data_IF_139477946828
#
_entry.id   IF_139477946828
#
_cell.length_a   1.000
_cell.length_b   1.000
_cell.length_c   1.000
_cell.angle_alpha   90.00
_cell.angle_beta   90.00
_cell.angle_gamma   90.00
#
_symmetry.space_group_name_H-M   'P 1'
#
loop_
_entity.id
_entity.type
_entity.pdbx_description
1 polymer ?
#
# COMPACT_ATOMS: atom_id res chain seq x y z
N UNK A 1 -21.44 23.12 22.81
CA UNK A 1 -21.75 21.41 23.13
C UNK A 1 -20.66 20.91 22.54
N UNK A 2 -18.85 20.85 22.53
CA UNK A 2 -18.32 20.47 21.68
C UNK A 2 -18.59 18.80 22.41
N UNK A 3 -19.56 18.09 21.02
CA UNK A 3 -18.87 16.43 21.03
C UNK A 3 -17.70 16.35 20.80
N UNK A 4 -17.31 15.77 21.70
CA UNK A 4 -15.75 14.74 21.83
C UNK A 4 -16.34 13.54 20.74
N UNK A 5 -16.24 13.62 19.77
CA UNK A 5 -15.84 12.49 18.85
C UNK A 5 -15.28 11.52 19.38
N UNK A 6 -15.86 10.10 20.39
CA UNK A 6 -15.33 9.02 20.73
C UNK A 6 -14.04 8.41 20.16
N UNK A 7 -13.11 8.25 21.10
CA UNK A 7 -11.86 7.94 20.62
C UNK A 7 -12.14 6.10 20.17
N UNK A 8 -11.90 6.31 18.81
CA UNK A 8 -11.31 5.48 17.92
C UNK A 8 -10.59 4.89 16.85
N UNK A 9 -10.02 5.60 16.64
CA UNK A 9 -8.76 5.70 15.19
C UNK A 9 -8.04 5.39 15.51
N UNK A 10 -7.40 4.53 15.95
CA UNK A 10 -6.07 4.02 16.24
C UNK A 10 -4.90 4.81 14.85
N UNK A 11 -4.04 5.23 15.43
CA UNK A 11 -2.96 5.74 14.49
C UNK A 11 -2.13 5.04 13.59
N UNK A 12 -1.69 5.35 12.50
CA UNK A 12 -0.86 4.10 11.91
C UNK A 12 0.32 4.03 12.52
N UNK A 13 0.50 2.38 12.49
CA UNK A 13 1.69 1.57 13.09
C UNK A 13 1.61 1.02 12.04
N UNK A 14 3.19 1.05 11.09
CA UNK A 14 3.58 0.46 10.02
C UNK A 14 4.01 -1.11 9.91
N UNK A 15 3.73 -1.84 11.34
CA UNK A 15 4.12 -3.23 11.75
C UNK A 15 2.49 -3.93 11.50
N UNK A 16 1.64 -3.22 11.51
CA UNK A 16 0.50 -3.90 12.20
C UNK A 16 -0.78 -2.74 11.61
N UNK A 17 -1.36 -2.37 10.43
CA UNK A 17 -2.17 -1.23 9.85
C UNK A 17 -3.09 -1.61 8.85
N UNK A 18 -3.52 -1.37 8.45
CA UNK A 18 -4.79 -1.23 7.40
C UNK A 18 -4.31 0.23 6.26
N UNK A 19 -4.19 -0.46 5.00
CA UNK A 19 -4.38 0.87 3.67
C UNK A 19 -5.86 0.59 3.66
N UNK A 20 -5.96 2.18 3.97
CA UNK A 20 -7.63 1.63 3.01
C UNK A 20 -7.95 2.69 1.92
N UNK A 21 -8.76 2.39 1.03
CA UNK A 21 -8.56 2.68 -0.25
C UNK A 21 -10.41 3.46 -0.63
N UNK A 22 -11.36 4.38 -0.66
CA UNK A 22 -11.99 4.88 -1.30
C UNK A 22 -12.24 5.28 -2.37
N UNK A 23 -13.28 3.93 -3.35
CA UNK A 23 -13.52 4.25 -4.90
C UNK A 23 -14.70 5.11 -5.16
N UNK A 24 -14.80 5.30 -6.06
CA UNK A 24 -16.00 6.33 -6.68
C UNK A 24 -17.39 5.75 -6.85
N UNK A 25 -17.15 4.35 -6.90
CA UNK A 25 -18.31 3.02 -6.44
C UNK A 25 -17.70 1.94 -6.66
N UNK A 26 -18.22 0.91 -6.50
CA UNK A 26 -18.21 -0.50 -6.33
C UNK A 26 -17.33 -1.15 -7.00
N UNK A 27 -15.91 -1.63 -6.89
CA UNK A 27 -15.45 -1.75 -7.81
C UNK A 27 -15.39 -3.31 -8.84
N UNK A 28 -15.47 -2.98 -9.77
CA UNK A 28 -15.74 -4.59 -11.13
C UNK A 28 -14.79 -5.34 -10.30
N UNK A 29 -14.74 -6.66 -11.11
CA UNK A 29 -13.93 -7.68 -11.18
C UNK A 29 -12.51 -7.67 -11.80
N UNK A 30 -12.54 -6.71 -12.89
CA UNK A 30 -11.59 -5.87 -13.39
C UNK A 30 -10.47 -4.92 -12.37
N UNK A 31 -11.50 -4.17 -11.87
CA UNK A 31 -11.16 -3.13 -10.83
C UNK A 31 -10.29 -4.26 -9.76
N UNK A 32 -10.72 -5.26 -9.21
CA UNK A 32 -10.44 -5.59 -8.04
C UNK A 32 -8.81 -6.37 -8.81
N UNK A 33 -8.75 -6.83 -9.51
CA UNK A 33 -7.82 -7.50 -10.06
C UNK A 33 -6.74 -6.46 -10.75
N UNK A 34 -6.91 -5.29 -10.72
CA UNK A 34 -5.76 -4.39 -11.57
C UNK A 34 -5.26 -3.39 -9.93
N UNK A 35 -6.06 -3.41 -8.74
CA UNK A 35 -5.74 -2.83 -7.35
C UNK A 35 -4.84 -3.98 -6.77
N UNK A 36 -5.42 -5.33 -6.61
CA UNK A 36 -4.77 -6.49 -6.57
C UNK A 36 -3.01 -7.05 -7.04
N UNK A 37 -3.31 -6.74 -8.20
CA UNK A 37 -1.94 -6.67 -8.83
C UNK A 37 -0.77 -5.57 -8.71
N UNK A 38 -1.55 -4.61 -8.57
CA UNK A 38 -0.67 -3.37 -8.44
C UNK A 38 -0.28 -3.48 -6.62
N UNK A 39 -0.57 -3.76 -5.64
CA UNK A 39 -0.86 -4.51 -4.35
C UNK A 39 0.30 -5.33 -4.54
N UNK A 40 0.48 -6.27 -5.09
CA UNK A 40 0.85 -7.71 -4.84
C UNK A 40 2.42 -7.18 -5.75
N UNK A 41 2.58 -6.52 -6.69
CA UNK A 41 3.59 -6.08 -7.45
C UNK A 41 4.76 -4.89 -6.31
N UNK A 42 3.74 -4.69 -5.90
CA UNK A 42 4.84 -3.47 -4.50
C UNK A 42 4.81 -4.48 -3.52
N UNK A 43 4.26 -5.16 -2.71
CA UNK A 43 4.92 -5.84 -2.03
C UNK A 43 5.59 -7.06 -2.22
N UNK A 44 6.07 -7.49 -3.56
CA UNK A 44 7.05 -8.56 -3.94
C UNK A 44 8.48 -7.48 -3.96
N UNK A 45 8.13 -6.49 -4.66
CA UNK A 45 9.12 -5.09 -4.75
C UNK A 45 9.86 -4.78 -3.08
N UNK A 46 9.25 -4.40 -1.84
CA UNK A 46 9.48 -4.78 -0.65
C UNK A 46 10.15 -5.99 0.02
N UNK A 47 9.83 -6.72 -0.17
CA UNK A 47 9.90 -8.09 -0.38
C UNK A 47 11.44 -7.75 -0.52
N UNK A 48 11.78 -7.75 -1.79
CA UNK A 48 12.84 -7.82 -2.20
C UNK A 48 13.88 -6.76 -1.67
N UNK A 49 13.49 -5.61 -1.14
CA UNK A 49 14.18 -4.59 -0.87
C UNK A 49 14.23 -3.67 -1.41
N UNK A 50 13.63 -3.58 -2.66
CA UNK A 50 13.70 -2.54 -3.94
C UNK A 50 13.35 -0.98 -2.99
N UNK A 51 12.78 -1.00 -2.16
CA UNK A 51 12.61 0.88 -1.62
C UNK A 51 13.46 0.86 -0.29
N UNK A 52 14.86 0.57 -0.63
CA UNK A 52 15.94 0.68 0.48
C UNK A 52 16.20 2.37 -0.18
N UNK A 53 15.90 3.24 0.43
CA UNK A 53 15.95 4.54 0.94
C UNK A 53 17.82 5.06 0.77
N UNK A 54 18.12 4.11 1.70
CA UNK A 54 19.75 3.92 2.14
C UNK A 54 20.58 3.43 0.86
N UNK A 55 20.29 2.81 0.42
CA UNK A 55 20.55 2.46 -1.37
C UNK A 55 20.73 3.17 -2.26
N UNK A 56 19.74 4.38 -2.35
CA UNK A 56 19.26 4.85 -3.69
C UNK A 56 20.98 5.75 -4.54
N UNK A 57 21.80 4.82 -4.57
CA UNK A 57 22.95 5.15 -5.02
C UNK A 57 22.59 6.06 -6.60
N UNK A 58 21.66 6.14 -7.45
CA UNK A 58 21.63 6.76 -8.60
C UNK A 58 20.94 8.29 -8.49
N UNK A 59 20.38 7.96 -7.16
CA UNK A 59 19.79 9.22 -7.14
C UNK A 59 20.60 10.96 -6.93
N UNK A 60 21.82 10.16 -6.34
CA UNK A 60 23.30 11.76 -6.08
C UNK A 60 23.87 11.08 -7.25
N UNK A 61 23.84 10.56 -8.26
CA UNK A 61 24.44 10.37 -9.08
C UNK A 61 24.75 11.51 -10.19
N UNK A 62 25.62 12.22 -10.96
CA UNK A 62 25.86 12.73 -12.07
C UNK A 62 25.50 11.91 -12.75
N UNK A 63 24.79 12.80 -13.95
CA UNK A 63 24.10 12.03 -14.90
C UNK A 63 25.33 12.64 -16.68
N UNK A 64 26.38 13.38 -16.11
CA UNK A 64 27.55 13.52 -17.05
C UNK A 64 28.07 11.97 -17.43
N UNK A 65 27.79 11.07 -16.23
CA UNK A 65 28.77 9.95 -16.88
C UNK A 65 27.90 8.59 -16.68
N UNK A 66 28.25 7.82 -17.32
CA UNK A 66 27.39 6.44 -16.99
C UNK A 66 27.55 5.83 -15.25
N UNK A 67 26.19 6.16 -15.14
CA UNK A 67 25.77 5.65 -13.72
C UNK A 67 26.49 4.14 -13.26
N UNK A 68 27.26 4.39 -12.50
CA UNK A 68 27.59 2.74 -11.69
C UNK A 68 27.17 2.60 -10.44
N UNK A 69 26.60 1.46 -10.23
CA UNK A 69 26.28 0.50 -9.21
C UNK A 69 26.76 -0.17 -8.81
N UNK A 70 27.08 0.09 -7.44
CA UNK A 70 28.50 -0.21 -6.21
C UNK A 70 27.49 -1.62 -5.18
N UNK A 71 28.23 -2.66 -5.53
CA UNK A 71 27.45 -3.82 -5.30
C UNK A 71 28.15 -4.29 -3.72
N UNK A 72 29.23 -4.00 -3.56
CA UNK A 72 29.66 -3.64 -2.29
C UNK A 72 29.50 -2.72 -1.39
N UNK A 73 29.05 -1.32 -1.91
CA UNK A 73 28.00 -0.32 -0.92
C UNK A 73 26.67 -0.64 -0.51
N UNK A 74 26.12 -1.20 -1.79
CA UNK A 74 24.51 -2.12 -1.74
C UNK A 74 24.50 -3.02 -0.50
N UNK A 75 25.42 -3.94 -0.36
CA UNK A 75 25.93 -4.94 1.25
C UNK A 75 26.26 -4.18 2.13
N UNK A 76 26.83 -2.98 2.41
CA UNK A 76 26.84 -2.67 3.63
C UNK A 76 25.98 -1.99 4.23
N UNK A 77 24.68 -1.27 3.53
CA UNK A 77 23.41 -0.82 4.49
C UNK A 77 22.22 -1.62 4.54
N UNK A 78 22.10 -0.79 5.78
CA UNK A 78 21.39 -1.69 6.61
C UNK A 78 19.77 -1.85 5.65
N UNK A 79 19.14 -3.37 5.88
CA UNK A 79 18.62 -3.59 4.37
C UNK A 79 17.32 -3.26 5.29
N UNK A 80 16.21 -3.21 4.28
CA UNK A 80 14.79 -2.44 4.28
C UNK A 80 13.74 -3.86 3.70
N UNK A 81 12.93 -4.26 4.60
CA UNK A 81 12.22 -5.36 3.93
C UNK A 81 10.66 -5.39 4.52
N UNK A 82 10.40 -5.67 3.52
CA UNK A 82 8.60 -5.53 3.64
C UNK A 82 8.55 -7.16 4.26
N UNK A 83 7.78 -7.14 5.71
CA UNK A 83 7.50 -8.70 6.01
C UNK A 83 6.51 -9.30 5.83
N UNK A 84 5.14 -8.66 5.52
CA UNK A 84 3.97 -9.27 5.46
C UNK A 84 2.61 -8.86 4.69
N UNK A 85 1.63 -9.35 3.79
CA UNK A 85 0.96 -8.53 3.49
C UNK A 85 -0.50 -9.21 3.62
N UNK A 86 -1.65 -8.65 3.78
CA UNK A 86 -3.24 -9.57 4.10
C UNK A 86 -3.54 -9.76 2.29
N UNK A 87 -4.39 -10.02 2.28
CA UNK A 87 -5.19 -10.27 1.07
C UNK A 87 -5.88 -9.21 0.96
N UNK A 88 -6.47 -8.61 -0.66
CA UNK A 88 -6.68 -6.93 -0.60
C UNK A 88 -8.41 -7.40 -0.36
N UNK A 89 -9.34 -7.09 0.22
CA UNK A 89 -10.48 -7.10 0.55
C UNK A 89 -11.22 -5.74 -0.05
N UNK A 90 -12.58 -5.61 -0.35
CA UNK A 90 -13.58 -4.98 -0.67
C UNK A 90 -14.86 -5.25 -0.02
N UNK A 91 -15.53 -4.14 0.54
CA UNK A 91 -16.80 -4.16 0.42
C UNK A 91 -17.56 -2.90 0.00
N UNK A 92 -18.21 -2.78 -0.80
CA UNK A 92 -19.09 -1.66 -1.40
C UNK A 92 -17.90 -1.13 -2.12
N UNK A 93 -17.76 0.52 -1.44
CA UNK A 93 -16.91 1.13 -2.35
C UNK A 93 -15.10 1.34 -1.61
N UNK A 94 -15.48 0.65 -0.43
CA UNK A 94 -14.12 0.28 0.07
C UNK A 94 -13.23 -0.97 0.01
N UNK A 95 -12.25 -0.56 -0.11
CA UNK A 95 -11.58 -1.84 0.18
C UNK A 95 -10.17 -1.33 0.96
N UNK A 96 -9.49 -2.41 1.62
CA UNK A 96 -8.19 -2.23 2.62
C UNK A 96 -7.48 -3.57 2.34
N UNK A 97 -5.99 -3.02 2.91
CA UNK A 97 -5.28 -4.09 2.86
C UNK A 97 -4.24 -4.14 3.91
N UNK A 98 -4.36 -5.50 4.52
CA UNK A 98 -3.64 -5.63 5.95
C UNK A 98 -2.18 -5.61 5.33
N UNK A 99 -0.93 -4.38 6.01
CA UNK A 99 0.55 -4.68 5.94
C UNK A 99 1.02 -4.67 6.99
N UNK A 100 2.40 -5.42 7.24
CA UNK A 100 3.62 -5.72 7.72
C UNK A 100 4.61 -4.99 7.20
N UNK A 101 5.16 -3.78 6.94
CA UNK A 101 6.19 -2.71 6.69
C UNK A 101 7.42 -3.56 6.80
N UNK A 102 7.31 -4.33 8.15
CA UNK A 102 8.58 -4.51 9.04
C UNK A 102 9.67 -3.63 8.83
N UNK A 103 11.23 -3.68 8.55
CA UNK A 103 11.98 -2.72 8.10
C UNK A 103 11.74 -1.78 7.07
N UNK A 104 11.10 -2.47 6.18
CA UNK A 104 11.17 -1.31 5.07
C UNK A 104 11.26 0.61 5.19
N UNK A 105 11.56 0.92 4.50
CA UNK A 105 11.34 2.58 4.61
C UNK A 105 9.85 2.74 4.06
N UNK A 106 10.02 4.38 4.54
CA UNK A 106 8.43 4.79 4.38
C UNK A 106 8.35 4.83 2.90
N UNK A 107 9.38 5.05 2.12
CA UNK A 107 9.04 5.72 0.72
C UNK A 107 8.90 4.14 -0.31
N UNK A 108 8.52 3.68 0.42
CA UNK A 108 7.73 2.25 -0.35
C UNK A 108 6.26 2.87 -0.41
N UNK A 109 5.85 3.64 1.05
CA UNK A 109 4.25 4.44 0.80
C UNK A 109 4.16 5.58 -0.20
N UNK A 110 5.68 5.87 -0.62
CA UNK A 110 5.61 6.81 -1.28
C UNK A 110 5.40 6.55 -2.56
N UNK A 111 6.18 5.10 -3.23
CA UNK A 111 6.35 5.00 -4.13
C UNK A 111 4.77 4.33 -4.66
N UNK A 112 4.22 3.64 -3.65
CA UNK A 112 2.78 3.42 -3.79
C UNK A 112 1.36 4.48 -3.63
N UNK A 113 1.72 5.40 -3.37
CA UNK A 113 0.76 6.76 -3.54
C UNK A 113 1.10 7.28 -5.20
N UNK A 114 2.73 6.98 -5.13
CA UNK A 114 2.25 7.88 -6.60
C UNK A 114 1.76 6.83 -8.16
N UNK A 115 1.89 5.50 -7.39
CA UNK A 115 1.69 4.43 -8.17
C UNK A 115 -0.42 4.57 -8.35
N UNK A 116 -0.72 4.68 -7.45
CA UNK A 116 -2.10 4.67 -7.06
C UNK A 116 -2.50 6.29 -7.92
N UNK A 117 -1.58 7.42 -7.58
CA UNK A 117 -2.25 8.50 -8.37
C UNK A 117 -2.34 8.39 -10.06
N UNK A 118 -1.57 8.14 -10.53
CA UNK A 118 -1.60 7.35 -12.11
C UNK A 118 -3.16 6.10 -11.76
N UNK A 119 -3.22 5.09 -11.21
CA UNK A 119 -3.90 4.34 -11.37
C UNK A 119 -5.56 5.28 -10.97
N UNK A 120 -5.63 5.90 -10.71
CA UNK A 120 -6.54 6.82 -9.94
C UNK A 120 -7.34 7.77 -11.32
N UNK A 121 -6.16 8.42 -11.89
CA UNK A 121 -6.01 9.02 -13.63
C UNK A 121 -6.55 8.97 -14.76
N UNK A 122 -5.92 7.57 -14.96
CA UNK A 122 -5.88 6.84 -15.88
C UNK A 122 -6.66 5.71 -16.34
N UNK A 123 -6.90 4.77 -14.73
CA UNK A 123 -7.80 3.80 -15.34
C UNK A 123 -9.19 3.60 -14.19
N UNK A 124 -9.39 3.58 -13.32
CA UNK A 124 -10.29 3.43 -11.84
C UNK A 124 -10.33 4.61 -11.20
N UNK A 125 -11.49 5.13 -10.85
CA UNK A 125 -11.33 6.19 -10.05
C UNK A 125 -11.01 6.37 -8.47
N UNK A 126 -9.79 6.29 -7.65
CA UNK A 126 -10.06 6.59 -6.38
C UNK A 126 -9.87 7.87 -5.60
N UNK A 127 -11.19 7.97 -4.51
CA UNK A 127 -11.42 9.34 -3.80
C UNK A 127 -10.21 9.44 -2.77
N UNK A 128 -9.84 8.41 -1.83
CA UNK A 128 -8.92 8.71 -1.09
C UNK A 128 -8.27 7.52 -0.35
N UNK A 129 -6.99 7.84 -0.06
CA UNK A 129 -6.57 6.36 0.50
C UNK A 129 -6.45 7.18 2.25
N UNK A 130 -6.58 6.51 2.78
CA UNK A 130 -6.26 6.24 4.48
C UNK A 130 -5.45 5.47 5.38
N UNK A 131 -4.25 5.91 5.86
CA UNK A 131 -3.51 4.51 6.76
C UNK A 131 -4.03 4.93 8.24
N UNK A 132 -5.18 3.87 8.33
CA UNK A 132 -5.29 3.90 10.01
C UNK A 132 -5.46 2.06 10.02
N UNK A 133 -5.01 2.34 11.30
CA UNK A 133 -5.72 0.81 11.89
C UNK A 133 -6.95 0.22 12.24
N UNK A 134 -8.07 0.53 12.19
CA UNK A 134 -9.30 0.54 11.79
C UNK A 134 -10.44 1.96 11.54
N UNK A 135 -11.53 1.67 10.60
CA UNK A 135 -12.34 2.29 10.01
C UNK A 135 -13.52 1.67 10.60
N UNK A 136 -14.57 2.70 10.41
CA UNK A 136 -15.79 2.07 11.92
C UNK A 136 -16.56 1.82 10.88
N UNK A 137 -16.80 1.96 9.75
CA UNK A 137 -18.49 0.93 9.05
C UNK A 137 -17.89 -0.21 8.39
N UNK A 138 -16.53 -0.74 8.40
CA UNK A 138 -15.87 -2.55 8.29
C UNK A 138 -16.82 -3.11 8.41
N UNK A 139 -17.21 -4.25 8.24
CA UNK A 139 -17.77 -5.07 8.31
C UNK A 139 -16.93 -6.25 8.88
N UNK A 140 -16.47 -6.83 9.39
CA UNK A 140 -15.07 -7.63 9.78
C UNK A 140 -15.84 -9.14 9.68
N UNK A 141 -16.91 -9.26 9.91
CA UNK A 141 -17.95 -10.77 9.59
C UNK A 141 -17.84 -10.65 7.36
N UNK A 142 -17.97 -9.87 7.46
CA UNK A 142 -18.90 -9.61 5.56
C UNK A 142 -17.47 -10.31 4.65
N UNK A 143 -17.97 -11.89 4.30
CA UNK A 143 -17.30 -12.33 3.66
C UNK A 143 -17.83 -12.86 2.40
N UNK A 144 -19.30 -12.42 2.50
CA UNK A 144 -19.90 -13.45 1.35
C UNK A 144 -20.11 -12.95 -0.10
N UNK A 145 -19.53 -13.03 -1.05
CA UNK A 145 -19.68 -12.09 -2.97
C UNK A 145 -21.18 -11.92 -2.98
N UNK A 146 -22.01 -13.05 -2.65
CA UNK A 146 -23.74 -12.25 -2.59
C UNK A 146 -23.87 -10.97 -2.11
N UNK A 147 -23.21 -10.49 -1.45
CA UNK A 147 -23.35 -9.40 -0.58
C UNK A 147 -22.87 -8.19 -0.91
N UNK A 148 -21.49 -8.78 -2.25
CA UNK A 148 -20.89 -7.28 -2.48
C UNK A 148 -19.45 -7.26 -2.22
N UNK A 149 -18.87 -8.15 -1.25
CA UNK A 149 -18.06 -8.48 -1.00
C UNK A 149 -16.91 -9.06 -2.01
N UNK A 150 -15.34 -8.67 -2.57
CA UNK A 150 -14.80 -8.80 -3.19
C UNK A 150 -13.51 -9.41 -2.53
N UNK A 151 -12.87 -9.62 -2.96
CA UNK A 151 -11.26 -10.08 -3.13
C UNK A 151 -9.93 -10.60 -3.90
N UNK A 152 -9.04 -9.92 -3.75
CA UNK A 152 -7.84 -10.29 -4.67
C UNK A 152 -6.99 -11.06 -3.44
N UNK A 153 -6.58 -12.76 -4.02
CA UNK A 153 -5.14 -13.15 -2.70
C UNK A 153 -3.96 -12.63 -3.33
N UNK A 154 -3.42 -12.31 -2.32
CA UNK A 154 -1.78 -12.20 -2.68
C UNK A 154 -1.22 -13.49 -2.72
#
# INVERSE_FOLDING_TARGET
MVQERSSQERCFNPIDSYIWFELYGSPTDRDVDLIGSVIQSWYVMGRLGAFNSSNLQLANSSMEHNPIYDADKGFKVMPSSFHDIGDVEFQDNWGRVWVDLGTSDIFAVDVLLNCLTVLSSEYLGIQQMVLVGRMGDWEEGMTNPEYGYKYFKI
#
